data_IF_939454386039
#
_entry.id   IF_939454386039
#
_cell.length_a   1.000
_cell.length_b   1.000
_cell.length_c   1.000
_cell.angle_alpha   90.00
_cell.angle_beta   90.00
_cell.angle_gamma   90.00
#
_symmetry.space_group_name_H-M   'P 1'
#
loop_
_entity.id
_entity.type
_entity.pdbx_description
1 polymer ?
#
# COMPACT_ATOMS: atom_id res chain seq x y z
N UNK A 1 9.04 -6.79 9.09
CA UNK A 1 7.32 -6.02 8.52
C UNK A 1 6.30 -6.80 8.74
N UNK A 2 5.49 -5.84 9.35
CA UNK A 2 4.24 -6.65 9.70
C UNK A 2 3.27 -5.84 8.70
N UNK A 3 3.28 -4.75 8.44
CA UNK A 3 2.31 -3.61 7.51
C UNK A 3 2.96 -3.17 6.33
N UNK A 4 1.97 -3.51 5.11
CA UNK A 4 2.36 -2.96 3.99
C UNK A 4 1.12 -1.93 3.77
N UNK A 5 1.36 -0.20 3.34
CA UNK A 5 0.40 0.92 3.47
C UNK A 5 -0.16 0.86 1.87
N UNK A 6 -1.29 0.82 1.25
CA UNK A 6 -1.67 1.59 -0.02
C UNK A 6 -1.05 2.96 -0.09
N UNK A 7 -1.53 3.17 -1.47
CA UNK A 7 -1.18 4.32 -1.83
C UNK A 7 -2.59 5.69 -1.18
N UNK A 8 -3.67 5.18 -0.92
CA UNK A 8 -4.63 5.89 -0.02
C UNK A 8 -4.79 6.13 1.41
N UNK A 9 -4.03 5.36 2.22
CA UNK A 9 -3.25 5.30 3.61
C UNK A 9 -2.05 6.12 4.12
N UNK A 10 -0.93 6.15 2.27
CA UNK A 10 -0.06 7.10 2.82
C UNK A 10 -1.07 8.86 2.71
N UNK A 11 -1.89 8.92 1.55
CA UNK A 11 -2.26 10.02 1.62
C UNK A 11 -2.94 10.87 2.29
N UNK A 12 -3.51 9.23 3.45
CA UNK A 12 -4.64 9.85 4.60
C UNK A 12 -3.20 10.23 5.74
N UNK A 13 -2.25 9.82 5.54
CA UNK A 13 -1.07 9.73 6.65
C UNK A 13 -0.42 11.79 6.47
N UNK A 14 -0.40 12.04 5.23
CA UNK A 14 -0.29 13.17 4.26
C UNK A 14 -1.02 14.30 4.83
N UNK A 15 -2.50 14.02 4.76
CA UNK A 15 -3.87 14.95 5.59
C UNK A 15 -3.45 14.64 6.85
N UNK A 16 -2.78 14.17 7.87
CA UNK A 16 -2.58 14.02 9.08
C UNK A 16 -4.19 13.35 9.24
N UNK A 17 -4.63 12.32 8.91
CA UNK A 17 -6.09 11.66 9.46
C UNK A 17 -5.58 11.24 11.20
N UNK A 18 -5.95 11.80 12.06
CA UNK A 18 -6.06 11.91 13.63
C UNK A 18 -5.51 9.81 14.03
N UNK A 19 -6.52 9.09 13.35
CA UNK A 19 -6.11 7.46 13.53
C UNK A 19 -5.12 6.65 12.69
N UNK A 20 -4.87 7.19 11.55
CA UNK A 20 -3.63 6.90 10.91
C UNK A 20 -2.73 7.32 11.50
N UNK A 21 -2.39 8.77 11.78
CA UNK A 21 -1.08 9.09 12.57
C UNK A 21 -0.92 8.03 13.65
N UNK A 22 -2.09 8.22 14.23
CA UNK A 22 -2.22 7.46 15.91
C UNK A 22 -1.52 5.78 15.70
N UNK A 23 -1.99 5.28 15.22
CA UNK A 23 -1.49 3.82 14.94
C UNK A 23 0.36 3.90 14.14
N UNK A 24 0.55 5.01 13.38
CA UNK A 24 1.54 4.96 12.66
C UNK A 24 2.53 5.27 13.75
N UNK A 25 2.46 6.16 14.50
CA UNK A 25 3.03 6.34 15.43
C UNK A 25 3.57 5.03 16.53
N UNK A 26 2.53 3.94 16.96
CA UNK A 26 2.77 3.07 18.21
C UNK A 26 3.49 1.56 17.20
N UNK A 27 3.98 2.19 16.32
CA UNK A 27 4.59 1.25 15.23
C UNK A 27 6.05 1.20 15.30
N UNK A 28 7.18 0.46 15.11
CA UNK A 28 8.32 0.67 15.23
C UNK A 28 8.55 0.66 13.32
N UNK A 29 9.91 1.77 13.29
CA UNK A 29 9.71 2.29 11.95
C UNK A 29 10.38 0.59 10.84
N UNK A 30 10.99 -0.40 11.35
CA UNK A 30 10.75 -1.75 10.39
C UNK A 30 9.62 -2.40 10.47
N UNK A 31 8.38 -2.07 11.38
CA UNK A 31 7.04 -3.01 11.03
C UNK A 31 6.31 -2.45 9.97
N UNK A 32 6.87 -1.42 9.19
CA UNK A 32 5.82 -0.22 8.23
C UNK A 32 6.73 -0.11 7.10
N UNK A 33 5.94 -0.52 5.94
CA UNK A 33 6.47 -0.85 4.83
C UNK A 33 5.63 -0.12 3.72
N UNK A 34 5.66 0.33 2.22
CA UNK A 34 5.06 0.78 1.23
C UNK A 34 5.98 -0.67 -0.02
N UNK A 35 5.00 -0.97 -1.02
CA UNK A 35 5.49 -1.16 -2.04
C UNK A 35 6.12 -0.21 -3.22
N UNK A 36 6.90 -0.51 -3.80
CA UNK A 36 7.48 -0.20 -4.87
C UNK A 36 6.82 0.20 -6.39
N UNK A 37 5.95 -0.14 -6.23
CA UNK A 37 3.91 0.29 -6.80
C UNK A 37 3.81 1.28 -6.29
N UNK A 38 3.22 1.32 -4.92
CA UNK A 38 2.91 3.17 -3.92
C UNK A 38 3.97 3.68 -4.36
N UNK A 39 5.46 3.79 -4.07
CA UNK A 39 6.27 4.72 -4.32
C UNK A 39 6.20 5.53 -6.06
N UNK A 40 5.83 4.56 -6.47
CA UNK A 40 5.45 4.91 -7.80
C UNK A 40 4.54 5.80 -8.47
N UNK A 41 3.27 5.43 -7.65
CA UNK A 41 2.07 6.48 -7.85
C UNK A 41 2.23 7.78 -7.03
N UNK A 42 2.69 7.80 -5.59
CA UNK A 42 3.45 8.86 -5.05
C UNK A 42 3.69 9.68 -6.04
N UNK A 43 5.06 9.58 -6.44
CA UNK A 43 5.69 10.53 -7.25
C UNK A 43 5.09 11.23 -8.51
N UNK A 44 4.26 10.33 -9.32
CA UNK A 44 3.34 10.29 -10.26
C UNK A 44 2.42 11.33 -9.66
N UNK A 45 1.48 11.10 -8.63
CA UNK A 45 1.07 12.23 -7.96
C UNK A 45 1.23 13.48 -7.72
N UNK A 46 2.70 13.63 -7.23
CA UNK A 46 3.25 14.99 -6.99
C UNK A 46 3.95 15.35 -8.54
N UNK A 47 4.55 14.94 -9.68
CA UNK A 47 4.74 15.58 -10.96
C UNK A 47 3.05 16.09 -11.65
N UNK A 48 2.44 15.17 -11.71
CA UNK A 48 0.96 15.74 -12.23
C UNK A 48 0.34 16.90 -11.38
N UNK A 49 0.24 16.72 -9.91
CA UNK A 49 0.13 18.13 -9.55
C UNK A 49 0.86 19.23 -9.70
N UNK A 50 2.32 18.90 -10.10
CA UNK A 50 3.38 20.46 -10.20
C UNK A 50 3.14 21.19 -8.97
N UNK A 51 3.01 20.48 -7.62
CA UNK A 51 3.00 21.22 -6.42
C UNK A 51 4.75 20.97 -5.75
N UNK A 52 5.64 21.92 -5.61
CA UNK A 52 6.65 21.62 -4.96
C UNK A 52 6.96 21.44 -3.15
N UNK A 53 5.75 22.20 -2.71
CA UNK A 53 5.87 21.23 -1.52
C UNK A 53 5.28 19.93 -1.04
N UNK A 54 4.37 19.44 -2.02
CA UNK A 54 3.83 18.15 -2.17
C UNK A 54 5.22 17.08 -2.26
N UNK A 55 6.03 17.68 -3.53
CA UNK A 55 7.46 16.64 -3.50
C UNK A 55 8.19 16.68 -2.79
N UNK A 56 8.73 17.92 -1.97
CA UNK A 56 9.13 17.85 -0.88
C UNK A 56 9.11 16.63 0.55
N UNK A 57 7.54 16.85 0.77
CA UNK A 57 6.60 15.71 1.78
C UNK A 57 7.02 14.49 1.37
N UNK A 58 6.51 14.02 -0.56
CA UNK A 58 7.06 12.85 -0.65
C UNK A 58 8.56 12.14 -0.36
N UNK A 59 9.27 13.44 -1.02
CA UNK A 59 10.75 12.94 -0.77
C UNK A 59 11.07 12.77 0.84
N UNK A 60 10.64 13.30 1.83
CA UNK A 60 10.89 12.95 3.16
C UNK A 60 10.45 11.93 3.72
N UNK A 61 9.14 11.66 3.11
CA UNK A 61 8.10 10.01 3.74
C UNK A 61 9.30 9.12 3.50
N UNK A 62 9.51 9.13 1.51
CA UNK A 62 10.38 7.89 1.03
C UNK A 62 11.29 7.45 1.64
N UNK A 63 12.21 8.89 2.62
CA UNK A 63 13.71 8.29 2.83
C UNK A 63 13.86 7.67 4.60
N UNK A 64 12.59 7.47 4.97
CA UNK A 64 12.34 7.26 6.50
C UNK A 64 11.16 5.82 6.48
N UNK A 65 10.26 5.94 4.91
CA UNK A 65 9.85 4.67 5.29
C UNK A 65 10.51 3.31 4.62
N UNK A 66 10.52 2.18 4.74
CA UNK A 66 10.69 1.06 4.67
C UNK A 66 10.17 0.59 2.80
N UNK A 67 11.02 0.82 1.96
CA UNK A 67 10.17 0.68 0.65
C UNK A 67 10.66 -1.37 0.45
N UNK A 68 9.42 -1.77 0.21
CA UNK A 68 9.90 -2.99 -1.11
C UNK A 68 10.19 -3.75 -2.45
N UNK A 69 11.43 -3.62 -2.64
CA UNK A 69 11.58 -4.05 -4.47
C UNK A 69 10.51 -5.06 -4.91
N UNK A 70 9.88 -5.20 -5.74
CA UNK A 70 8.59 -5.45 -6.61
C UNK A 70 10.18 -6.39 -7.01
N UNK A 71 9.77 -8.24 -6.64
CA UNK A 71 10.82 -9.08 -6.99
C UNK A 71 10.02 -10.17 -7.83
N UNK A 72 10.77 -10.84 -8.30
CA UNK A 72 10.28 -12.33 -8.40
C UNK A 72 9.11 -13.36 -8.10
N UNK A 73 9.40 -13.13 -6.76
CA UNK A 73 8.16 -13.94 -5.52
C UNK A 73 7.24 -13.04 -5.82
N UNK A 74 7.38 -11.75 -5.75
CA UNK A 74 5.76 -10.77 -5.76
C UNK A 74 5.10 -11.13 -7.45
N UNK A 75 6.04 -11.17 -8.43
CA UNK A 75 5.64 -11.63 -9.94
C UNK A 75 4.88 -12.81 -9.87
N UNK A 76 5.38 -14.24 -8.77
CA UNK A 76 4.80 -14.88 -9.52
C UNK A 76 3.51 -14.77 -8.87
N UNK A 77 3.52 -14.33 -7.15
CA UNK A 77 2.38 -14.25 -6.59
C UNK A 77 1.20 -13.56 -7.07
N UNK A 78 1.63 -12.45 -8.09
CA UNK A 78 0.27 -11.94 -9.12
C UNK A 78 0.03 -12.72 -10.30
N UNK A 79 0.75 -13.51 -10.76
CA UNK A 79 -0.05 -14.60 -11.83
C UNK A 79 -0.91 -15.25 -11.01
N UNK A 80 -0.81 -15.93 -9.84
CA UNK A 80 -1.56 -16.55 -9.48
C UNK A 80 -3.33 -15.90 -8.81
N UNK A 81 -2.71 -14.88 -8.36
CA UNK A 81 -3.56 -13.88 -7.56
C UNK A 81 -4.59 -13.35 -9.20
N UNK A 82 -4.22 -13.35 -10.25
CA UNK A 82 -4.96 -12.54 -11.31
C UNK A 82 -6.02 -13.75 -11.90
N UNK A 83 -4.86 -14.45 -12.49
CA UNK A 83 -6.15 -16.24 -12.52
C UNK A 83 -6.89 -16.33 -11.47
N UNK A 84 -6.64 -16.07 -10.20
CA UNK A 84 -8.20 -16.93 -9.20
C UNK A 84 -9.12 -15.55 -9.53
N UNK A 85 -8.61 -14.14 -9.46
CA UNK A 85 -9.93 -13.28 -9.34
C UNK A 85 -10.43 -13.12 -10.90
N UNK A 86 -9.53 -13.38 -11.81
CA UNK A 86 -10.25 -13.49 -13.35
C UNK A 86 -10.97 -14.36 -13.15
N UNK A 87 -10.87 -15.67 -12.74
CA UNK A 87 -12.10 -16.64 -12.59
C UNK A 87 -13.13 -16.96 -11.66
N UNK A 88 -12.73 -16.32 -10.84
CA UNK A 88 -14.02 -15.52 -10.16
C UNK A 88 -14.68 -14.40 -10.20
N UNK A 89 -14.50 -14.15 -11.23
CA UNK A 89 -15.09 -12.67 -12.07
C UNK A 89 -14.65 -11.27 -11.32
N UNK A 90 -14.01 -11.20 -10.50
CA UNK A 90 -13.72 -10.34 -9.61
C UNK A 90 -13.02 -9.27 -10.20
N UNK A 91 -12.84 -7.78 -10.46
CA UNK A 91 -12.24 -6.64 -10.79
C UNK A 91 -11.82 -5.61 -9.85
N UNK A 92 -10.24 -5.93 -9.92
CA UNK A 92 -9.43 -4.85 -8.96
C UNK A 92 -8.86 -4.32 -9.63
N UNK A 93 -8.53 -2.86 -9.62
CA UNK A 93 -7.47 -2.25 -10.27
C UNK A 93 -6.34 -2.75 -10.31
N UNK A 94 -5.99 -2.51 -11.74
CA UNK A 94 -4.69 -3.18 -12.11
C UNK A 94 -3.31 -2.93 -10.70
N UNK A 95 -2.80 -1.72 -10.55
CA UNK A 95 -1.99 -1.25 -9.41
C UNK A 95 -2.11 -2.07 -7.98
N UNK A 96 -3.57 -2.17 -7.65
CA UNK A 96 -3.89 -2.52 -6.68
C UNK A 96 -3.89 -3.62 -6.66
N UNK A 97 -4.03 -4.57 -7.50
CA UNK A 97 -3.79 -6.27 -7.94
C UNK A 97 -2.18 -6.66 -7.46
N UNK A 98 -0.90 -5.45 -8.17
CA UNK A 98 0.01 -6.26 -7.85
C UNK A 98 0.30 -5.34 -6.45
N UNK A 99 0.03 -4.67 -5.96
CA UNK A 99 0.19 -4.15 -4.16
C UNK A 99 -0.28 -5.01 -3.30
N UNK A 100 -1.42 -5.93 -3.92
CA UNK A 100 -1.75 -6.83 -2.74
C UNK A 100 -1.40 -8.43 -3.08
N UNK A 101 -0.36 -9.04 -4.74
CA UNK A 101 0.61 -9.20 -4.26
C UNK A 101 1.75 -9.49 -3.75
N UNK A 102 1.95 -8.10 -3.84
CA UNK A 102 3.09 -7.66 -3.19
C UNK A 102 3.22 -7.87 -1.31
N UNK A 103 1.96 -7.54 -1.18
CA UNK A 103 1.50 -7.98 0.35
C UNK A 103 1.68 -9.20 0.67
N UNK A 104 0.72 -10.06 -0.25
CA UNK A 104 1.07 -11.51 -0.03
C UNK A 104 2.51 -12.43 0.01
N UNK A 105 3.36 -11.95 -0.81
CA UNK A 105 4.55 -12.43 -0.77
C UNK A 105 5.54 -11.96 0.13
N UNK A 106 5.02 -10.80 0.56
CA UNK A 106 5.92 -10.42 1.71
C UNK A 106 5.15 -11.13 3.56
N UNK A 107 4.33 -11.87 3.33
CA UNK A 107 3.55 -12.28 4.71
C UNK A 107 2.78 -11.06 5.11
N UNK A 108 3.14 -9.74 4.57
CA UNK A 108 2.38 -8.35 5.79
C UNK A 108 0.99 -7.93 5.22
N UNK A 109 0.11 -7.68 6.28
CA UNK A 109 -0.80 -7.53 6.55
C UNK A 109 -1.01 -5.85 5.53
N UNK A 110 -1.85 -6.26 4.70
CA UNK A 110 -1.97 -4.77 3.72
C UNK A 110 -2.63 -3.64 4.44
N UNK A 111 -2.59 -2.70 4.85
CA UNK A 111 -3.15 -1.16 5.49
C UNK A 111 -4.17 -0.73 4.30
N UNK A 112 -5.70 -0.43 4.10
CA UNK A 112 -6.15 0.30 3.14
C UNK A 112 -7.55 0.37 3.98
N UNK A 113 -7.84 1.90 3.20
CA UNK A 113 -9.73 2.00 3.34
C UNK A 113 -9.90 1.56 1.82
N UNK A 114 -9.85 0.71 1.00
CA UNK A 114 -10.48 0.33 -0.04
C UNK A 114 -11.06 -1.33 0.10
N UNK A 115 -11.89 -1.26 -0.10
CA UNK A 115 -12.92 -2.70 -0.21
C UNK A 115 -12.13 -3.49 -1.15
N UNK A 116 -11.77 -2.93 -2.06
CA UNK A 116 -11.55 -4.08 -3.26
C UNK A 116 -10.75 -5.08 -2.82
N UNK A 117 -9.78 -4.63 -1.61
CA UNK A 117 -8.42 -5.58 -1.23
C UNK A 117 -9.14 -6.91 -0.46
N UNK A 118 -10.26 -6.53 0.02
CA UNK A 118 -11.20 -7.55 0.95
C UNK A 118 -11.58 -8.50 -0.28
N UNK A 119 -11.12 -8.63 -1.75
CA UNK A 119 -11.77 -9.90 -2.14
C UNK A 119 -10.85 -10.76 -2.54
N UNK A 120 -9.37 -10.29 -2.01
CA UNK A 120 -8.61 -11.54 -2.26
C UNK A 120 -8.96 -12.28 -0.43
N UNK A 121 -8.72 -13.43 -0.60
CA UNK A 121 -9.05 -14.17 0.52
C UNK A 121 -7.49 -14.64 0.97
N UNK A 122 -6.41 -14.60 0.47
CA UNK A 122 -5.37 -14.95 1.16
C UNK A 122 -4.38 -13.52 2.08
N UNK A 123 -5.31 -12.56 1.92
CA UNK A 123 -4.32 -11.27 2.10
C UNK A 123 -5.52 -11.18 3.75
N UNK A 124 -4.35 -10.59 4.42
CA UNK A 124 -4.86 -9.96 5.20
C UNK A 124 -5.12 -9.07 5.45
N UNK A 125 -6.20 -8.27 5.79
CA UNK A 125 -6.34 -6.50 5.46
C UNK A 125 -6.66 -5.90 6.46
N UNK A 126 -6.24 -4.22 6.99
CA UNK A 126 -6.72 -3.72 7.93
C UNK A 126 -6.87 -2.11 7.15
N UNK A 127 -8.00 -1.28 8.29
CA UNK A 127 -8.12 -0.40 7.95
C UNK A 127 -8.34 0.91 8.59
N UNK A 128 -7.07 1.99 8.90
CA UNK A 128 -6.89 2.64 9.89
C UNK A 128 -7.36 3.89 10.23
N UNK A 129 -8.31 4.12 8.64
CA UNK A 129 -9.06 5.56 9.07
C UNK A 129 -10.67 5.43 9.45
N UNK A 130 -10.94 4.15 10.36
CA UNK A 130 -12.11 3.99 11.39
C UNK A 130 -11.41 3.49 12.50
N UNK A 131 -12.06 4.15 13.42
CA UNK A 131 -11.93 3.59 15.49
C UNK A 131 -12.27 1.97 15.13
N UNK A 132 -11.68 1.34 15.63
CA UNK A 132 -12.64 0.22 15.89
C UNK A 132 -13.66 -0.04 17.15
#
# INVERSE_FOLDING_TARGET
>A
MRHMLDTNIVSHLFKRHPEVVSRMTCLAPGDVCISSITEAELLYGADKKKSSRLKETIREFLNTITICDWDSDAAATYGELRATLEKKGKVMGNLDQLIAAHAISRGTTIVTNDRAFRMVQELAVEDWTTTL
#
